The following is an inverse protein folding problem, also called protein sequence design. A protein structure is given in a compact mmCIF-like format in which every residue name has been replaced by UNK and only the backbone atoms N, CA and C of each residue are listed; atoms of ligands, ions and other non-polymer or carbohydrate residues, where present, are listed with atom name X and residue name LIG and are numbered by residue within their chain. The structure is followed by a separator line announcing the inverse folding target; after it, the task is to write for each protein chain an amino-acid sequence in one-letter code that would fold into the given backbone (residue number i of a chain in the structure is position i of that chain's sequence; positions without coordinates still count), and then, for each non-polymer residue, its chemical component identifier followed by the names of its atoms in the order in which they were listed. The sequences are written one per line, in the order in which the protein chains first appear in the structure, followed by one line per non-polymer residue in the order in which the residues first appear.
data_IF_034098095038
#
_entry.id   IF_034098095038
#
_cell.length_a   1.000
_cell.length_b   1.000
_cell.length_c   1.000
_cell.angle_alpha   90.00
_cell.angle_beta   90.00
_cell.angle_gamma   90.00
#
_symmetry.space_group_name_H-M   'P 1'
#
loop_
_entity.id
_entity.type
_entity.pdbx_description
1 polymer ?
#
# COMPACT_ATOMS: atom_id res chain seq x y z
N UNK A 1 26.63 30.01 3.80
CA UNK A 1 25.39 29.44 3.30
C UNK A 1 25.69 28.57 1.79
N UNK A 2 25.02 27.37 2.06
CA UNK A 2 25.24 26.57 1.41
C UNK A 2 23.64 25.55 0.32
N UNK A 3 23.97 25.60 -0.49
CA UNK A 3 22.25 25.26 -1.46
C UNK A 3 22.68 24.02 -1.76
N UNK A 4 21.78 23.08 -1.33
CA UNK A 4 21.67 21.54 -2.36
C UNK A 4 20.18 21.56 -2.93
N UNK A 5 20.83 20.87 -4.41
CA UNK A 5 19.85 20.77 -5.47
C UNK A 5 19.77 19.34 -5.54
N UNK A 6 18.83 18.98 -5.32
CA UNK A 6 18.59 17.62 -5.47
C UNK A 6 18.01 17.05 -7.22
N UNK A 7 18.36 16.01 -7.63
CA UNK A 7 17.93 15.72 -9.09
C UNK A 7 17.85 14.02 -9.24
N UNK A 8 17.05 13.16 -9.97
CA UNK A 8 17.29 12.00 -10.45
C UNK A 8 18.34 11.70 -11.42
N UNK A 9 18.65 12.81 -12.34
CA UNK A 9 19.52 12.50 -13.19
C UNK A 9 20.64 13.47 -13.69
N UNK A 10 21.83 13.68 -13.47
CA UNK A 10 22.91 14.08 -13.40
C UNK A 10 22.60 15.69 -14.68
N UNK A 11 22.19 17.07 -14.06
CA UNK A 11 21.80 17.86 -14.74
C UNK A 11 22.90 18.53 -16.04
N UNK A 12 23.04 17.80 -17.03
CA UNK A 12 24.79 17.59 -17.89
C UNK A 12 24.80 19.47 -18.56
N UNK A 13 23.55 19.64 -18.97
CA UNK A 13 22.90 21.19 -19.41
C UNK A 13 23.54 22.56 -18.88
N UNK A 14 22.97 22.09 -17.24
CA UNK A 14 22.85 23.39 -16.21
C UNK A 14 24.60 22.86 -15.86
N UNK A 15 25.31 22.24 -15.72
CA UNK A 15 26.56 22.15 -15.04
C UNK A 15 27.73 22.69 -16.43
N UNK A 16 27.25 22.34 -17.69
CA UNK A 16 27.79 22.68 -18.77
C UNK A 16 28.01 24.79 -19.22
N UNK A 17 26.63 25.36 -18.50
CA UNK A 17 25.98 26.64 -18.22
C UNK A 17 27.16 27.14 -17.04
N UNK A 18 26.99 26.50 -15.92
CA UNK A 18 27.51 26.89 -15.02
C UNK A 18 29.45 26.93 -14.96
N UNK A 19 29.74 26.12 -15.75
CA UNK A 19 31.15 25.63 -16.34
C UNK A 19 31.74 26.92 -17.57
N UNK A 20 30.87 27.08 -18.26
CA UNK A 20 31.30 28.10 -19.18
C UNK A 20 30.88 29.42 -19.32
N UNK A 21 30.19 29.89 -18.69
CA UNK A 21 29.08 31.17 -18.38
C UNK A 21 29.47 31.50 -17.29
N UNK A 22 29.43 30.62 -16.28
CA UNK A 22 29.60 31.62 -14.54
C UNK A 22 31.41 30.52 -14.32
N UNK A 23 32.28 30.23 -15.12
CA UNK A 23 33.29 29.93 -14.37
C UNK A 23 33.39 28.40 -13.36
N UNK A 24 32.40 28.03 -13.05
CA UNK A 24 32.23 27.66 -11.49
C UNK A 24 33.08 26.51 -11.81
N UNK A 25 33.82 25.66 -11.04
CA UNK A 25 34.27 24.37 -10.61
C UNK A 25 33.18 23.46 -9.93
N UNK A 26 33.22 22.29 -11.11
CA UNK A 26 32.55 20.94 -10.23
C UNK A 26 33.12 19.68 -9.73
N UNK A 27 33.08 19.26 -8.59
CA UNK A 27 34.10 18.38 -8.13
C UNK A 27 32.54 17.42 -7.71
N UNK A 28 33.36 16.27 -8.22
CA UNK A 28 32.74 14.64 -7.77
C UNK A 28 33.38 14.10 -6.94
N UNK A 29 32.76 14.65 -5.07
CA UNK A 29 33.25 13.77 -3.87
C UNK A 29 32.97 12.33 -3.53
N UNK A 30 32.14 12.02 -4.35
CA UNK A 30 31.20 10.60 -3.58
C UNK A 30 30.03 10.25 -5.19
N UNK A 31 30.00 9.14 -5.44
CA UNK A 31 28.89 8.68 -6.07
C UNK A 31 27.65 9.76 -5.80
N UNK A 32 27.30 10.18 -7.06
CA UNK A 32 25.55 10.91 -6.94
C UNK A 32 26.00 12.77 -5.97
N UNK A 33 27.27 12.88 -5.27
CA UNK A 33 27.17 13.95 -4.57
C UNK A 33 28.83 15.13 -5.32
N UNK A 34 27.97 16.02 -5.66
CA UNK A 34 29.07 16.93 -6.19
C UNK A 34 28.79 18.93 -5.38
N UNK A 35 30.38 18.90 -5.41
CA UNK A 35 30.00 20.15 -5.24
C UNK A 35 30.52 21.49 -6.01
N UNK A 36 30.00 22.21 -6.38
CA UNK A 36 29.54 23.40 -7.15
C UNK A 36 30.76 24.76 -6.63
N UNK A 37 31.41 25.07 -6.88
CA UNK A 37 32.56 25.76 -6.32
C UNK A 37 32.63 27.20 -7.27
N UNK A 38 33.52 28.15 -6.74
CA UNK A 38 33.75 29.61 -7.38
C UNK A 38 32.36 29.52 -7.99
N UNK A 39 30.85 30.18 -7.04
CA UNK A 39 30.28 30.71 -7.13
C UNK A 39 29.54 31.35 -5.99
N UNK A 40 28.58 32.22 -6.18
CA UNK A 40 28.42 33.48 -5.21
C UNK A 40 27.83 32.17 -3.90
N UNK A 41 27.17 31.19 -4.29
CA UNK A 41 26.76 30.49 -2.73
C UNK A 41 26.96 29.24 -3.13
N UNK A 42 27.77 28.78 -2.22
CA UNK A 42 28.23 27.38 -2.41
C UNK A 42 26.88 26.43 -2.83
N UNK A 43 26.87 25.45 -3.58
CA UNK A 43 26.04 24.84 -4.25
C UNK A 43 26.57 23.27 -4.45
N UNK A 44 25.35 22.49 -4.06
CA UNK A 44 25.89 21.00 -3.87
C UNK A 44 24.64 20.26 -4.91
N UNK A 45 25.39 19.38 -5.54
CA UNK A 45 24.18 18.81 -6.33
C UNK A 45 24.17 17.07 -5.87
N UNK A 46 23.44 16.94 -5.31
CA UNK A 46 22.74 15.53 -5.31
C UNK A 46 21.95 14.37 -6.55
N UNK A 47 22.90 13.74 -7.17
CA UNK A 47 21.94 13.11 -8.12
C UNK A 47 21.75 11.48 -7.76
N UNK A 48 20.07 11.22 -7.24
CA UNK A 48 19.93 10.32 -6.70
C UNK A 48 20.01 8.94 -7.23
N UNK A 49 20.09 9.08 -8.70
CA UNK A 49 20.41 7.49 -9.28
C UNK A 49 21.74 6.89 -9.19
N UNK A 50 22.55 7.76 -9.02
CA UNK A 50 23.53 7.67 -8.97
C UNK A 50 24.72 7.84 -7.05
N UNK A 51 23.28 7.86 -6.35
CA UNK A 51 24.23 7.70 -4.81
C UNK A 51 24.16 6.11 -4.92
N UNK A 52 24.99 5.20 -4.07
CA UNK A 52 25.33 3.94 -3.41
C UNK A 52 24.34 4.12 -2.91
N UNK A 53 23.66 2.69 -3.04
CA UNK A 53 23.14 1.33 -2.14
C UNK A 53 23.46 1.71 -0.49
N UNK A 54 24.31 1.80 -0.04
CA UNK A 54 24.55 2.16 1.35
C UNK A 54 24.39 3.53 2.10
N UNK A 55 25.03 4.29 1.65
CA UNK A 55 25.09 5.40 2.08
C UNK A 55 23.92 6.33 2.34
N UNK A 56 23.14 6.29 1.12
CA UNK A 56 21.94 7.34 0.38
C UNK A 56 20.25 6.22 0.68
N UNK A 57 20.87 4.80 1.60
CA UNK A 57 19.48 4.39 1.47
C UNK A 57 18.07 5.03 1.66
N UNK A 58 18.24 6.09 2.99
CA UNK A 58 17.06 6.61 3.21
C UNK A 58 16.44 7.70 1.90
N UNK A 59 17.74 8.34 1.33
CA UNK A 59 17.29 9.50 0.30
C UNK A 59 16.32 8.88 -0.68
N UNK A 60 16.92 7.05 -0.97
CA UNK A 60 16.03 6.18 -1.93
C UNK A 60 14.53 5.91 -1.37
N UNK A 61 13.81 6.38 -0.35
CA UNK A 61 12.58 5.77 0.72
C UNK A 61 11.86 7.40 0.26
N UNK A 62 12.90 8.40 0.16
CA UNK A 62 11.88 9.50 -0.30
C UNK A 62 11.45 9.92 -2.01
N UNK A 63 12.12 9.08 -3.05
CA UNK A 63 11.61 8.64 -4.35
C UNK A 63 10.45 8.31 -4.61
N UNK A 64 9.75 8.63 -5.12
CA UNK A 64 7.79 8.89 -4.88
C UNK A 64 7.55 7.89 -6.35
N UNK A 65 8.69 7.03 -7.14
CA UNK A 65 8.62 6.21 -7.78
C UNK A 65 9.30 4.78 -7.48
N UNK A 66 9.63 4.89 -6.19
CA UNK A 66 10.52 3.74 -5.87
C UNK A 66 9.28 1.88 -5.26
N UNK A 67 8.63 1.73 -5.54
CA UNK A 67 8.19 0.43 -5.42
C UNK A 67 8.27 -0.74 -4.61
N UNK A 68 9.90 -0.61 -4.14
CA UNK A 68 10.34 -1.47 -3.74
C UNK A 68 9.76 -2.14 -1.95
N UNK A 69 8.92 -3.05 -2.05
CA UNK A 69 8.27 -3.37 -0.99
C UNK A 69 9.75 -3.71 0.21
N UNK A 70 10.65 -4.34 -0.55
CA UNK A 70 11.63 -4.64 0.08
C UNK A 70 12.59 -3.75 0.62
N UNK A 71 12.53 -2.81 0.81
CA UNK A 71 13.51 -1.78 1.45
C UNK A 71 12.86 -1.01 2.28
N UNK A 72 11.22 -0.80 2.05
CA UNK A 72 10.44 0.22 3.44
C UNK A 72 10.53 -1.18 4.08
N UNK A 73 10.21 -2.01 4.04
CA UNK A 73 10.22 -3.89 5.12
C UNK A 73 11.89 -3.50 5.55
N UNK A 74 13.15 -3.75 4.72
CA UNK A 74 14.12 -3.43 5.52
C UNK A 74 14.25 -2.14 6.41
N UNK A 75 13.95 -1.14 5.78
CA UNK A 75 14.24 0.10 6.86
C UNK A 75 13.20 0.20 7.74
N UNK A 76 12.08 -0.34 7.84
CA UNK A 76 11.30 -0.65 9.22
C UNK A 76 11.80 -1.49 10.14
N UNK A 77 12.38 -2.36 9.90
CA UNK A 77 12.97 -3.41 11.03
C UNK A 77 14.23 -2.56 11.25
N UNK A 78 14.95 -2.32 10.53
CA UNK A 78 16.21 -1.18 11.17
C UNK A 78 15.77 0.28 11.78
N UNK A 79 14.57 0.56 11.68
CA UNK A 79 14.08 1.66 12.61
C UNK A 79 13.75 1.08 14.27
N UNK A 80 12.98 -0.30 14.23
CA UNK A 80 12.62 -1.06 15.47
C UNK A 80 13.20 -1.27 16.03
N UNK A 81 14.87 -1.77 15.81
CA UNK A 81 16.29 -1.76 16.63
C UNK A 81 17.00 -0.22 16.81
N UNK A 82 16.09 0.53 16.07
CA UNK A 82 17.20 1.76 16.35
C UNK A 82 15.95 3.45 17.07
N UNK A 83 15.05 2.72 16.90
CA UNK A 83 13.61 3.41 17.44
C UNK A 83 14.02 4.81 18.48
N UNK A 84 14.91 4.37 19.59
CA UNK A 84 15.37 5.37 20.58
C UNK A 84 16.19 6.50 19.89
N UNK A 85 16.71 6.68 18.60
CA UNK A 85 18.01 7.18 17.92
C UNK A 85 17.24 8.53 17.51
N UNK A 86 17.20 9.76 17.64
CA UNK A 86 16.14 10.78 16.82
C UNK A 86 16.47 11.22 15.80
N UNK A 87 17.15 10.79 15.14
CA UNK A 87 17.70 10.53 13.41
C UNK A 87 16.40 9.22 13.09
N UNK A 88 16.48 8.30 13.29
CA UNK A 88 15.59 7.22 12.93
C UNK A 88 13.76 8.21 12.64
N UNK A 89 13.88 8.95 13.81
CA UNK A 89 12.44 9.41 14.18
C UNK A 89 12.11 10.38 13.21
N UNK A 90 12.89 11.22 13.30
CA UNK A 90 12.79 12.33 12.18
C UNK A 90 12.74 11.94 10.72
N UNK A 91 13.23 10.33 10.39
CA UNK A 91 13.23 10.00 8.97
C UNK A 91 11.80 9.37 8.74
N UNK A 92 11.46 8.55 9.98
CA UNK A 92 9.92 7.93 9.89
C UNK A 92 9.01 9.14 9.57
N UNK A 93 8.69 10.31 10.49
CA UNK A 93 8.17 11.65 10.68
C UNK A 93 8.54 11.61 9.01
N UNK A 94 9.20 12.17 8.10
CA UNK A 94 9.34 12.51 6.58
C UNK A 94 8.79 11.35 5.91
N UNK A 95 8.61 10.18 5.73
CA UNK A 95 8.21 9.28 5.05
C UNK A 95 7.03 9.03 5.62
N UNK A 96 6.10 8.82 6.92
CA UNK A 96 4.38 8.66 6.80
C UNK A 96 4.29 10.23 6.43
N UNK A 97 4.71 10.88 6.31
CA UNK A 97 3.88 12.35 5.64
C UNK A 97 4.30 12.20 3.98
N UNK A 98 5.26 11.81 3.23
CA UNK A 98 5.15 11.60 2.17
C UNK A 98 4.45 10.21 1.70
N UNK A 99 4.56 9.47 2.36
CA UNK A 99 4.15 8.12 1.53
C UNK A 99 3.77 7.21 2.81
N UNK A 100 2.54 7.42 3.73
CA UNK A 100 1.41 7.02 4.66
C UNK A 100 1.39 5.36 3.88
N UNK A 101 0.75 5.42 3.31
CA UNK A 101 0.80 3.98 2.77
C UNK A 101 1.53 2.95 2.76
N UNK A 102 2.91 3.50 2.06
CA UNK A 102 3.66 2.38 2.37
C UNK A 102 4.22 1.86 3.66
N UNK A 103 4.19 3.04 4.43
CA UNK A 103 4.84 2.65 5.48
C UNK A 103 3.84 1.88 6.32
N UNK A 104 2.07 1.70 6.32
CA UNK A 104 1.12 0.96 6.91
C UNK A 104 1.23 -0.02 6.54
N UNK A 105 1.59 -0.73 5.07
CA UNK A 105 1.84 -1.44 4.40
C UNK A 105 2.86 -2.51 4.32
N UNK A 106 3.92 -1.55 4.79
CA UNK A 106 5.54 -1.60 5.58
C UNK A 106 5.22 -2.61 6.77
N UNK A 107 4.31 -1.74 7.93
CA UNK A 107 3.53 -2.32 9.53
C UNK A 107 2.92 -3.54 9.39
N UNK A 108 2.31 -4.00 8.62
CA UNK A 108 0.92 -4.89 8.10
C UNK A 108 1.91 -6.08 7.55
N UNK A 109 2.98 -6.11 7.01
CA UNK A 109 3.82 -7.33 6.22
C UNK A 109 5.01 -7.83 6.84
N UNK A 110 4.77 -6.87 8.14
CA UNK A 110 6.26 -7.10 8.70
C UNK A 110 5.92 -8.78 9.48
N UNK A 111 4.19 -8.64 10.46
CA UNK A 111 4.02 -9.71 11.48
C UNK A 111 3.91 -9.22 12.70
N UNK A 112 3.93 -10.69 13.65
CA UNK A 112 4.19 -10.28 14.86
C UNK A 112 5.98 -10.05 15.31
N UNK A 113 6.30 -9.17 15.06
CA UNK A 113 7.77 -8.23 15.67
C UNK A 113 7.96 -8.62 16.90
N UNK A 114 8.78 -9.29 17.13
CA UNK A 114 9.41 -9.86 18.69
C UNK A 114 9.76 -8.16 19.08
N UNK A 115 9.04 -7.39 19.66
CA UNK A 115 9.28 -6.14 20.52
C UNK A 115 9.49 -6.25 21.67
N UNK A 116 10.80 -5.79 22.15
CA UNK A 116 10.69 -5.34 23.77
C UNK A 116 9.75 -4.41 24.73
N UNK A 117 9.35 -4.99 25.51
CA UNK A 117 8.64 -3.77 26.20
C UNK A 117 8.88 -2.39 26.00
N UNK A 118 9.54 -1.99 26.22
CA UNK A 118 10.62 -0.50 25.76
C UNK A 118 10.16 0.18 24.85
N UNK A 119 10.63 -1.03 23.34
CA UNK A 119 9.89 -0.09 22.21
C UNK A 119 9.16 -0.44 21.40
N UNK A 120 8.06 -1.60 22.23
CA UNK A 120 6.31 -1.15 21.99
C UNK A 120 5.76 -0.15 22.58
N UNK A 121 6.40 0.63 23.30
CA UNK A 121 5.58 1.83 24.02
C UNK A 121 5.83 2.67 23.64
N UNK A 122 7.51 2.86 23.18
CA UNK A 122 7.86 4.07 21.97
C UNK A 122 7.49 3.63 20.34
N UNK A 123 7.06 2.55 20.09
CA UNK A 123 6.06 2.30 18.47
C UNK A 123 4.75 3.42 19.00
N UNK A 124 4.34 2.69 19.73
CA UNK A 124 2.96 3.19 20.18
C UNK A 124 2.70 4.53 20.14
N UNK A 125 3.43 5.16 20.83
CA UNK A 125 3.67 6.73 21.08
C UNK A 125 3.95 7.80 19.96
N UNK A 126 4.74 7.21 18.88
CA UNK A 126 5.08 7.78 17.45
C UNK A 126 3.92 7.38 16.68
N UNK A 127 3.07 5.97 17.01
CA UNK A 127 2.03 6.15 16.16
C UNK A 127 0.57 6.87 16.11
N UNK A 128 0.74 7.18 17.59
CA UNK A 128 -0.40 8.21 18.04
C UNK A 128 -0.06 9.32 17.57
N UNK A 129 1.17 10.10 17.79
CA UNK A 129 1.81 10.99 16.91
C UNK A 129 1.74 11.41 15.75
N UNK A 130 1.63 10.23 14.84
CA UNK A 130 1.78 10.40 13.26
C UNK A 130 0.39 10.03 12.99
N UNK A 131 -0.57 9.74 13.86
CA UNK A 131 -1.90 9.46 13.65
C UNK A 131 -2.25 8.17 12.82
N UNK A 132 -1.29 7.47 12.94
CA UNK A 132 -1.38 6.17 12.09
C UNK A 132 -1.88 4.87 12.89
N UNK A 133 -2.03 5.00 14.00
CA UNK A 133 -3.01 4.46 14.49
C UNK A 133 -4.63 4.48 14.46
N UNK A 134 -5.11 5.83 13.62
CA UNK A 134 -6.35 6.31 13.35
C UNK A 134 -6.40 6.31 11.80
N UNK A 135 -5.39 5.86 11.04
CA UNK A 135 -5.53 5.19 9.69
C UNK A 135 -5.31 3.74 9.54
N UNK A 136 -4.81 3.12 10.27
CA UNK A 136 -4.92 1.87 10.45
C UNK A 136 -6.53 1.15 11.08
N UNK A 137 -7.01 2.27 11.89
CA UNK A 137 -8.25 1.76 12.34
C UNK A 137 -9.25 2.21 11.42
N UNK A 138 -9.58 3.11 10.85
CA UNK A 138 -10.01 3.65 9.32
C UNK A 138 -10.17 2.49 8.20
N UNK A 139 -9.24 1.99 7.90
CA UNK A 139 -8.80 1.38 6.65
C UNK A 139 -9.51 0.02 7.32
N UNK A 140 -9.04 -0.68 8.39
CA UNK A 140 -9.73 -2.19 8.81
C UNK A 140 -11.10 -1.96 9.27
N UNK A 141 -11.71 -0.61 9.38
CA UNK A 141 -13.36 -0.61 9.42
C UNK A 141 -13.84 -0.93 7.90
N UNK A 142 -13.34 0.09 6.64
CA UNK A 142 -13.48 0.33 5.44
C UNK A 142 -13.33 -1.22 4.71
N UNK A 143 -11.75 -1.85 5.05
CA UNK A 143 -12.40 -3.07 4.34
C UNK A 143 -12.71 -4.33 5.02
N UNK A 144 -13.54 -3.71 6.29
CA UNK A 144 -14.32 -4.66 6.93
C UNK A 144 -15.77 -4.84 6.62
N UNK A 145 -16.02 -3.66 6.35
CA UNK A 145 -17.37 -3.10 5.63
C UNK A 145 -17.58 -3.53 4.31
N UNK A 146 -16.26 -3.13 3.21
CA UNK A 146 -16.47 -3.97 1.47
C UNK A 146 -16.69 -4.99 1.56
N UNK A 147 -15.52 -5.92 2.86
CA UNK A 147 -15.91 -7.84 2.90
C UNK A 147 -17.29 -8.04 3.32
N UNK A 148 -18.07 -7.08 3.90
CA UNK A 148 -19.36 -7.53 4.63
C UNK A 148 -20.03 -7.22 3.66
N UNK A 149 -19.96 -6.00 3.02
CA UNK A 149 -21.07 -5.95 1.80
C UNK A 149 -20.74 -7.00 0.63
N UNK A 150 -19.40 -6.98 0.39
CA UNK A 150 -19.53 -7.72 -1.10
C UNK A 150 -20.17 -9.48 -0.99
N UNK A 151 -20.06 -10.09 0.72
CA UNK A 151 -20.54 -11.27 1.31
C UNK A 151 -21.94 -11.76 0.89
N UNK A 152 -22.29 -10.18 1.61
CA UNK A 152 -23.83 -9.66 1.82
C UNK A 152 -24.82 -9.97 0.61
N UNK A 153 -23.86 -9.07 -0.19
CA UNK A 153 -24.53 -8.89 -1.76
C UNK A 153 -24.56 -10.30 -2.37
N UNK A 154 -23.40 -10.86 -2.57
CA UNK A 154 -23.33 -12.40 -3.45
C UNK A 154 -24.00 -13.52 -2.58
N UNK A 155 -24.33 -13.65 -0.83
CA UNK A 155 -25.21 -14.59 -0.56
C UNK A 155 -26.96 -13.91 -1.13
N UNK A 156 -27.20 -12.80 -0.92
CA UNK A 156 -28.82 -12.35 -0.96
C UNK A 156 -28.78 -12.63 -2.63
N UNK A 157 -27.64 -12.46 -3.39
CA UNK A 157 -28.58 -12.98 -4.83
C UNK A 157 -28.34 -14.51 -4.85
N UNK A 158 -27.37 -15.24 -4.66
CA UNK A 158 -27.75 -16.77 -4.46
C UNK A 158 -28.98 -16.80 -3.98
N UNK A 159 -29.28 -16.92 -3.11
CA UNK A 159 -30.88 -17.20 -2.14
C UNK A 159 -32.13 -16.83 -2.95
N UNK A 160 -31.90 -15.72 -3.47
CA UNK A 160 -32.92 -14.41 -4.25
C UNK A 160 -32.99 -15.29 -5.80
N UNK A 161 -31.87 -15.96 -5.99
CA UNK A 161 -32.43 -16.95 -7.66
C UNK A 161 -32.77 -18.35 -7.23
N UNK A 162 -32.01 -18.97 -5.88
CA UNK A 162 -32.46 -20.19 -5.20
C UNK A 162 -34.34 -20.05 -5.10
N UNK A 163 -34.47 -18.90 -4.34
CA UNK A 163 -36.24 -18.65 -4.11
C UNK A 163 -37.09 -18.76 -5.10
N UNK A 164 -36.67 -17.79 -6.51
CA UNK A 164 -37.11 -17.63 -7.63
C UNK A 164 -37.39 -19.00 -8.26
N UNK A 165 -36.43 -20.22 -8.59
CA UNK A 165 -36.29 -21.33 -8.95
C UNK A 165 -37.36 -21.84 -8.27
N UNK A 166 -37.68 -21.68 -7.24
CA UNK A 166 -38.44 -22.50 -6.04
C UNK A 166 -39.85 -22.00 -6.56
N UNK A 167 -40.35 -20.50 -6.74
CA UNK A 167 -41.65 -20.17 -6.65
C UNK A 167 -41.88 -20.73 -8.35
N UNK A 168 -41.11 -20.46 -9.36
CA UNK A 168 -41.15 -21.22 -10.59
C UNK A 168 -41.66 -22.29 -10.87
N UNK A 169 -40.75 -23.29 -10.05
CA UNK A 169 -41.40 -24.89 -9.67
C UNK A 169 -42.89 -24.94 -9.04
N UNK A 170 -43.08 -24.39 -7.92
CA UNK A 170 -44.36 -24.16 -7.24
C UNK A 170 -45.54 -23.81 -8.39
N UNK A 171 -45.12 -22.62 -9.08
CA UNK A 171 -46.34 -22.38 -9.71
C UNK A 171 -46.81 -22.60 -11.17
N UNK A 172 -45.40 -24.24 -11.37
CA UNK A 172 -45.55 -24.64 -12.57
C UNK A 172 -46.80 -25.74 -12.37
N UNK A 173 -46.03 -26.92 -11.20
CA UNK A 173 -46.52 -27.81 -10.33
C UNK A 173 -48.43 -27.37 -9.81
N UNK A 174 -48.85 -26.33 -9.25
CA UNK A 174 -50.23 -25.80 -9.03
C UNK A 174 -50.98 -25.57 -10.05
N UNK A 175 -50.48 -25.47 -11.33
CA UNK A 175 -51.00 -25.41 -12.61
C UNK A 175 -51.48 -26.77 -13.04
N UNK A 176 -50.74 -27.92 -12.56
CA UNK A 176 -51.44 -29.06 -12.94
C UNK A 176 -50.24 -30.09 -13.63
N UNK A 177 -48.81 -29.03 -14.17
CA UNK A 177 -47.89 -29.54 -14.68
C UNK A 177 -47.12 -30.54 -13.88
N UNK A 178 -46.32 -31.81 -14.65
CA UNK A 178 -45.97 -33.33 -13.77
C UNK A 178 -44.44 -32.90 -13.35
N UNK A 179 -44.03 -33.29 -12.43
CA UNK A 179 -42.53 -33.07 -11.77
C UNK A 179 -41.32 -33.32 -13.11
N UNK A 180 -41.37 -34.45 -13.87
CA UNK A 180 -40.77 -34.65 -14.69
C UNK A 180 -41.04 -33.62 -16.51
N UNK A 181 -41.97 -33.13 -16.53
CA UNK A 181 -42.19 -32.04 -17.54
C UNK A 181 -41.66 -30.83 -16.90
N UNK A 182 -41.77 -30.43 -15.62
CA UNK A 182 -40.99 -29.27 -14.58
C UNK A 182 -39.69 -29.12 -14.83
N UNK A 183 -39.34 -30.28 -14.71
CA UNK A 183 -37.49 -30.57 -14.86
C UNK A 183 -37.10 -30.40 -16.16
N UNK A 184 -37.72 -30.95 -17.15
CA UNK A 184 -37.28 -30.76 -18.71
C UNK A 184 -37.28 -29.57 -19.14
N UNK A 185 -38.51 -28.89 -19.12
CA UNK A 185 -38.95 -27.71 -19.56
C UNK A 185 -37.87 -26.36 -18.97
N UNK A 186 -37.52 -26.52 -17.81
CA UNK A 186 -36.70 -25.38 -17.42
C UNK A 186 -35.27 -25.97 -16.81
N UNK A 187 -34.92 -27.07 -17.36
CA UNK A 187 -33.66 -27.93 -17.33
C UNK A 187 -32.78 -27.73 -15.75
N UNK A 188 -33.74 -28.05 -14.68
CA UNK A 188 -33.66 -28.48 -13.69
C UNK A 188 -33.50 -30.31 -13.25
N UNK A 189 -32.18 -30.05 -12.71
CA UNK A 189 -32.39 -31.18 -11.90
C UNK A 189 -33.99 -32.36 -11.47
N UNK A 190 -34.34 -33.56 -11.69
CA UNK A 190 -35.42 -33.71 -11.10
C UNK A 190 -35.64 -33.77 -9.62
N UNK A 191 -34.63 -34.11 -9.01
CA UNK A 191 -34.66 -34.63 -7.59
C UNK A 191 -34.80 -33.22 -7.15
N UNK A 192 -33.95 -32.27 -7.34
CA UNK A 192 -34.60 -30.92 -6.86
C UNK A 192 -35.60 -30.66 -7.13
N UNK A 193 -36.36 -30.64 -8.19
CA UNK A 193 -38.02 -30.33 -8.38
C UNK A 193 -38.89 -31.17 -7.52
N UNK A 194 -38.84 -32.71 -7.22
CA UNK A 194 -38.82 -33.74 -6.14
C UNK A 194 -39.30 -32.68 -4.71
N UNK A 195 -37.78 -32.60 -4.54
CA UNK A 195 -37.13 -31.91 -3.17
C UNK A 195 -38.47 -30.76 -2.84
N UNK A 196 -38.43 -29.96 -3.69
CA UNK A 196 -39.23 -28.55 -3.71
C UNK A 196 -40.84 -28.95 -3.17
N UNK A 197 -41.19 -29.48 -4.59
CA UNK A 197 -42.72 -29.49 -4.64
C UNK A 197 -43.48 -31.05 -2.95
N UNK A 198 -42.43 -31.72 -2.40
CA UNK A 198 -42.54 -32.65 -1.43
C UNK A 198 -42.61 -31.98 -0.37
N UNK A 199 -42.23 -30.41 -0.90
CA UNK A 199 -43.04 -29.56 1.03
C UNK A 199 -43.87 -28.85 0.82
N UNK A 200 -45.06 -29.06 0.07
CA UNK A 200 -46.06 -28.27 -0.02
C UNK A 200 -47.42 -29.05 -0.43
N UNK A 201 -47.36 -30.82 0.10
CA UNK A 201 -47.94 -31.53 0.11
C UNK A 201 -48.07 -31.72 1.60
#
# INVERSE_FOLDING_TARGET
MTVTLTSNKYPRKLVEYLKSERGAIVEAVDNGIYYIKNTDIETQFLVSKELDDEGSQYLKLLQTDYQNKNLIKKWIAEYIDNIKNPLYAVIMDVLAEVNPNEILEGYKNMGRVKLSEDNREFLLDMMKKLELDKKLKQEGIEEGIEKGIERGIERGIEEGKEEGIRQLILRQYKKGLTVEYIADINDIDIEYVKKVVSRVE
#
